data_IF_811952100941
#
_entry.id   IF_811952100941
#
_cell.length_a   1.000
_cell.length_b   1.000
_cell.length_c   1.000
_cell.angle_alpha   90.00
_cell.angle_beta   90.00
_cell.angle_gamma   90.00
#
_symmetry.space_group_name_H-M   'P 1'
#
loop_
_entity.id
_entity.type
_entity.pdbx_description
1 polymer ?
#
# COMPACT_ATOMS: atom_id res chain seq x y z
N UNK A 1 -24.50 -4.93 20.00
CA UNK A 1 -23.95 -4.80 20.41
C UNK A 1 -23.19 -3.09 20.70
N UNK A 2 -23.05 -2.59 21.76
CA UNK A 2 -22.68 -1.39 21.82
C UNK A 2 -21.73 -0.99 22.81
N UNK A 3 -21.03 0.05 22.15
CA UNK A 3 -19.52 0.61 23.53
C UNK A 3 -20.55 1.16 24.86
N UNK A 4 -19.75 1.61 25.37
CA UNK A 4 -19.88 2.23 26.40
C UNK A 4 -20.27 3.32 26.33
N UNK A 5 -21.14 4.29 26.77
CA UNK A 5 -22.09 6.10 27.16
C UNK A 5 -20.22 6.35 27.15
N UNK A 6 -19.02 6.23 28.01
CA UNK A 6 -18.27 6.95 27.40
C UNK A 6 -17.40 7.07 26.85
N UNK A 7 -17.42 6.50 25.92
CA UNK A 7 -16.62 6.41 24.58
C UNK A 7 -17.59 7.44 23.36
N UNK A 8 -18.71 7.81 23.79
CA UNK A 8 -19.25 8.24 22.70
C UNK A 8 -18.62 9.31 21.83
N UNK A 9 -17.76 10.34 22.41
CA UNK A 9 -17.29 11.16 21.85
C UNK A 9 -16.02 10.72 20.51
N UNK A 10 -16.13 9.47 21.06
CA UNK A 10 -14.64 9.06 20.26
C UNK A 10 -14.98 8.27 19.09
N UNK A 11 -16.49 7.20 19.39
CA UNK A 11 -17.37 6.48 18.29
C UNK A 11 -18.00 7.52 17.47
N UNK A 12 -18.04 8.72 17.90
CA UNK A 12 -19.07 9.74 16.57
C UNK A 12 -17.71 10.10 15.61
N UNK A 13 -16.33 9.88 15.91
CA UNK A 13 -15.18 10.29 15.09
C UNK A 13 -14.85 9.45 14.02
N UNK A 14 -15.45 7.78 13.99
CA UNK A 14 -15.44 7.02 13.54
C UNK A 14 -16.68 6.62 12.31
N UNK A 15 -16.70 6.45 11.26
CA UNK A 15 -17.86 5.80 10.56
C UNK A 15 -17.98 4.38 10.94
N UNK A 16 -19.52 4.64 11.21
CA UNK A 16 -20.07 3.18 11.90
C UNK A 16 -19.48 2.13 11.32
N UNK A 17 -19.17 1.58 9.93
CA UNK A 17 -18.57 0.02 9.84
C UNK A 17 -17.04 0.23 10.62
N UNK A 18 -16.73 0.87 10.55
CA UNK A 18 -15.23 0.96 11.82
C UNK A 18 -15.72 0.78 13.02
N UNK A 19 -17.00 1.03 13.37
CA UNK A 19 -17.34 0.69 15.19
C UNK A 19 -17.95 -0.77 15.22
N UNK A 20 -18.16 -1.31 13.94
CA UNK A 20 -18.56 -2.20 14.26
C UNK A 20 -17.60 -3.65 13.96
N UNK A 21 -16.66 -2.70 13.11
CA UNK A 21 -15.55 -3.90 13.03
C UNK A 21 -14.39 -3.57 14.21
N UNK A 22 -13.66 -2.72 15.11
CA UNK A 22 -13.35 -2.37 16.09
C UNK A 22 -14.49 -3.09 17.20
N UNK A 23 -15.64 -3.14 17.16
CA UNK A 23 -16.06 -3.81 18.36
C UNK A 23 -15.84 -5.35 18.19
N UNK A 24 -15.85 -6.12 17.06
CA UNK A 24 -15.36 -7.22 16.64
C UNK A 24 -14.01 -7.76 16.90
N UNK A 25 -13.33 -6.69 16.33
CA UNK A 25 -12.01 -6.89 16.57
C UNK A 25 -10.93 -7.09 18.00
N UNK A 26 -12.51 -6.14 19.13
CA UNK A 26 -11.62 -6.51 20.64
C UNK A 26 -12.18 -7.44 21.46
N UNK A 27 -13.57 -8.26 20.64
CA UNK A 27 -13.99 -9.36 21.18
C UNK A 27 -13.56 -10.73 20.35
N UNK A 28 -12.77 -10.63 19.35
CA UNK A 28 -11.98 -11.55 18.72
C UNK A 28 -10.49 -11.62 18.49
N UNK A 29 -10.30 -10.36 19.51
CA UNK A 29 -8.63 -10.68 19.19
C UNK A 29 -7.88 -11.89 19.66
N UNK A 30 -7.03 -12.78 19.07
CA UNK A 30 -6.31 -13.53 19.47
C UNK A 30 -5.17 -14.10 20.85
N UNK A 31 -4.58 -12.41 21.25
CA UNK A 31 -4.27 -12.24 22.30
C UNK A 31 -5.42 -10.71 22.96
N UNK A 32 -5.57 -11.31 24.36
CA UNK A 32 -6.11 -9.96 24.85
C UNK A 32 -7.70 -9.99 24.49
N UNK A 33 -8.58 -10.71 23.98
CA UNK A 33 -9.78 -10.82 23.88
C UNK A 33 -10.77 -10.63 25.04
N UNK A 34 -11.42 -9.31 24.75
CA UNK A 34 -12.10 -9.06 25.95
C UNK A 34 -13.63 -9.78 25.70
N UNK A 35 -13.88 -10.25 27.04
CA UNK A 35 -15.46 -10.53 26.91
C UNK A 35 -16.31 -9.71 26.29
N UNK A 36 -16.90 -10.20 26.14
CA UNK A 36 -18.18 -9.00 25.61
C UNK A 36 -18.68 -7.81 26.79
N UNK A 37 -18.77 -8.21 28.57
CA UNK A 37 -19.31 -7.34 29.74
C UNK A 37 -17.80 -6.44 29.83
N UNK A 38 -16.65 -7.22 29.59
CA UNK A 38 -15.58 -6.49 29.86
C UNK A 38 -15.45 -5.24 28.50
N UNK A 39 -15.90 -5.60 27.39
CA UNK A 39 -16.37 -4.54 26.01
C UNK A 39 -17.16 -3.56 26.18
N UNK A 40 -18.15 -3.88 27.01
CA UNK A 40 -18.98 -3.03 27.39
C UNK A 40 -18.85 -2.02 28.84
N UNK A 41 -17.79 -2.57 29.49
CA UNK A 41 -17.24 -1.69 30.44
C UNK A 41 -16.51 -0.48 30.13
N UNK A 42 -16.13 0.25 31.27
CA UNK A 42 -14.88 1.13 31.05
C UNK A 42 -13.48 1.20 31.63
N UNK A 43 -12.99 0.67 30.48
CA UNK A 43 -11.21 0.05 29.99
C UNK A 43 -10.51 1.17 29.69
N UNK A 44 -9.12 1.97 30.30
CA UNK A 44 -8.55 2.35 29.25
C UNK A 44 -8.05 2.12 28.23
N UNK A 45 -7.66 0.33 28.12
CA UNK A 45 -7.26 -0.32 26.73
C UNK A 45 -8.04 -0.21 25.57
N UNK A 46 -9.69 0.11 25.72
CA UNK A 46 -10.61 0.20 25.16
C UNK A 46 -10.63 1.61 24.37
N UNK A 47 -9.94 2.36 25.26
CA UNK A 47 -10.25 4.20 25.16
C UNK A 47 -9.06 4.25 23.94
N UNK A 48 -7.86 3.83 24.43
CA UNK A 48 -6.62 3.63 23.79
C UNK A 48 -6.52 3.34 22.08
N UNK A 49 -7.35 2.03 22.36
CA UNK A 49 -7.50 0.97 20.99
C UNK A 49 -8.31 2.29 20.29
N UNK A 50 -9.91 2.56 20.62
CA UNK A 50 -10.33 3.95 19.74
C UNK A 50 -9.74 4.93 19.43
N UNK A 51 -8.55 5.48 19.93
CA UNK A 51 -8.08 6.44 19.73
C UNK A 51 -7.00 6.66 18.36
N UNK A 52 -6.15 4.90 18.72
CA UNK A 52 -6.10 4.51 17.69
C UNK A 52 -6.18 4.28 15.97
N UNK A 53 -7.47 3.73 16.27
CA UNK A 53 -8.19 3.19 15.39
C UNK A 53 -8.67 4.84 14.44
N UNK A 54 -8.84 5.97 15.82
CA UNK A 54 -9.35 7.03 14.72
C UNK A 54 -8.34 7.69 14.37
N UNK A 55 -6.83 7.49 14.64
CA UNK A 55 -5.41 8.03 13.79
C UNK A 55 -5.52 7.48 12.84
N UNK A 56 -5.65 6.67 12.58
CA UNK A 56 -5.38 5.21 11.38
C UNK A 56 -6.60 5.65 10.50
N UNK A 57 -7.65 5.82 11.09
CA UNK A 57 -8.53 6.08 9.44
C UNK A 57 -8.43 7.47 9.15
N UNK A 58 -8.28 8.79 9.76
CA UNK A 58 -7.51 9.81 9.72
C UNK A 58 -6.45 9.90 8.58
N UNK A 59 -5.22 9.36 9.06
CA UNK A 59 -4.22 9.38 8.00
C UNK A 59 -4.93 8.62 6.67
N UNK A 60 -5.99 7.77 6.75
CA UNK A 60 -5.96 7.09 5.34
C UNK A 60 -6.27 8.17 4.43
N UNK A 61 -7.78 8.47 5.29
CA UNK A 61 -8.49 9.61 4.62
C UNK A 61 -7.67 10.83 4.29
N UNK A 62 -6.28 11.61 4.86
CA UNK A 62 -5.98 12.23 4.25
C UNK A 62 -4.83 11.76 3.69
N UNK A 63 -4.53 10.66 2.82
CA UNK A 63 -3.62 9.80 1.63
C UNK A 63 -4.21 9.74 0.75
N UNK A 64 -5.91 9.08 1.03
CA UNK A 64 -7.07 9.88 -0.14
C UNK A 64 -7.09 11.23 -0.75
N UNK A 65 -7.12 11.58 0.43
CA UNK A 65 -7.58 13.48 -0.39
C UNK A 65 -6.76 14.06 -0.87
N UNK A 66 -5.34 13.65 -1.15
CA UNK A 66 -4.31 13.63 -1.72
C UNK A 66 -4.44 13.49 -3.09
N UNK A 67 -5.03 14.13 -3.67
CA UNK A 67 -5.01 13.74 -5.56
C UNK A 67 -3.15 13.47 -5.81
N UNK A 68 -3.35 12.55 -6.67
CA UNK A 68 -2.27 12.25 -7.47
C UNK A 68 -1.51 13.93 -7.61
N UNK A 69 -0.07 14.51 -7.31
CA UNK A 69 0.14 15.43 -7.63
C UNK A 69 0.13 15.20 -9.07
N UNK A 70 -0.52 16.35 -9.75
CA UNK A 70 -0.44 16.41 -11.14
C UNK A 70 0.88 16.27 -11.75
N UNK A 71 1.28 14.89 -12.67
CA UNK A 71 2.45 14.95 -13.03
C UNK A 71 3.00 15.65 -14.49
N UNK A 72 2.74 16.96 -14.00
CA UNK A 72 2.18 17.19 -15.48
C UNK A 72 3.92 18.31 -15.87
N UNK A 73 4.96 18.16 -14.77
CA UNK A 73 6.32 18.29 -15.16
C UNK A 73 7.23 17.21 -15.18
N UNK A 74 6.55 15.83 -15.75
CA UNK A 74 7.17 14.96 -16.33
C UNK A 74 7.37 15.04 -17.95
N UNK A 75 6.72 15.79 -18.39
CA UNK A 75 6.71 16.09 -19.44
C UNK A 75 8.26 16.06 -20.42
N UNK A 76 9.14 15.44 -19.74
CA UNK A 76 10.08 14.33 -20.76
C UNK A 76 9.82 13.65 -21.92
N UNK A 77 9.99 14.43 -23.06
CA UNK A 77 10.12 13.62 -24.13
C UNK A 77 10.54 12.80 -24.44
N UNK A 78 10.04 11.59 -23.46
CA UNK A 78 10.75 9.92 -23.91
C UNK A 78 10.02 9.88 -25.11
N UNK A 79 10.92 10.47 -26.57
CA UNK A 79 10.32 9.37 -27.96
C UNK A 79 10.35 7.99 -27.46
N UNK A 80 9.30 7.68 -26.94
CA UNK A 80 8.38 5.81 -27.38
C UNK A 80 9.00 5.95 -28.44
N UNK A 81 10.16 5.50 -29.41
CA UNK A 81 9.64 4.91 -30.70
C UNK A 81 9.35 3.61 -30.50
N UNK A 82 8.22 3.73 -30.83
CA UNK A 82 7.11 2.61 -31.13
C UNK A 82 7.88 1.64 -32.19
N UNK A 83 9.18 0.95 -31.97
CA UNK A 83 9.50 -0.11 -32.20
C UNK A 83 9.11 -1.46 -31.28
N UNK A 84 8.51 -2.21 -32.00
CA UNK A 84 8.17 -3.11 -31.15
C UNK A 84 9.12 -3.87 -31.98
N UNK A 85 10.13 -3.83 -31.01
CA UNK A 85 11.22 -5.14 -31.33
C UNK A 85 10.93 -6.35 -30.54
N UNK A 86 10.43 -6.93 -31.71
CA UNK A 86 9.82 -8.36 -32.00
C UNK A 86 11.29 -9.17 -31.66
N UNK A 87 11.72 -9.21 -30.43
CA UNK A 87 12.65 -10.37 -29.69
C UNK A 87 12.16 -11.56 -30.19
N UNK A 88 12.99 -12.31 -30.81
CA UNK A 88 12.56 -13.50 -31.03
C UNK A 88 12.47 -14.10 -29.80
N UNK A 89 10.67 -15.28 -29.33
CA UNK A 89 10.44 -15.76 -28.25
C UNK A 89 11.57 -17.00 -28.19
N UNK A 90 12.38 -16.86 -27.63
CA UNK A 90 13.13 -17.55 -26.76
C UNK A 90 12.12 -18.20 -25.29
N UNK A 91 11.00 -18.91 -25.89
CA UNK A 91 10.14 -19.22 -24.86
C UNK A 91 11.30 -20.00 -23.65
N UNK A 92 10.66 -19.72 -22.44
CA UNK A 92 10.87 -20.47 -21.56
C UNK A 92 10.30 -21.79 -21.92
N UNK A 93 10.44 -22.68 -21.12
CA UNK A 93 9.72 -23.76 -21.04
C UNK A 93 8.57 -24.30 -20.10
N UNK A 94 7.56 -23.09 -20.71
CA UNK A 94 6.47 -22.95 -20.02
C UNK A 94 5.08 -22.94 -20.61
N UNK A 95 4.75 -24.05 -21.16
CA UNK A 95 3.35 -23.50 -22.46
C UNK A 95 2.47 -22.76 -22.04
N UNK A 96 2.72 -21.53 -22.67
CA UNK A 96 1.28 -19.83 -22.51
C UNK A 96 0.30 -20.31 -22.06
N UNK A 97 -0.37 -21.34 -22.02
CA UNK A 97 -1.67 -22.04 -22.37
C UNK A 97 -2.63 -21.84 -20.90
N UNK A 98 -1.60 -22.03 -19.68
CA UNK A 98 -2.21 -21.32 -18.78
C UNK A 98 -1.64 -20.39 -17.76
N UNK A 99 -2.58 -19.40 -17.47
CA UNK A 99 -2.64 -17.89 -16.07
C UNK A 99 -1.15 -19.06 -15.16
N UNK A 100 -0.22 -19.84 -15.31
CA UNK A 100 0.60 -20.47 -14.31
C UNK A 100 1.31 -19.31 -13.11
N UNK A 101 0.86 -19.94 -11.95
CA UNK A 101 1.87 -19.40 -11.00
C UNK A 101 3.16 -20.06 -10.14
N UNK A 102 3.94 -20.50 -11.73
CA UNK A 102 4.81 -21.40 -11.55
C UNK A 102 6.13 -20.46 -11.01
N UNK A 103 6.85 -21.42 -10.21
CA UNK A 103 7.30 -20.55 -8.92
C UNK A 103 8.76 -20.09 -10.22
N UNK A 104 9.05 -20.74 -10.83
CA UNK A 104 10.68 -20.37 -11.73
C UNK A 104 9.86 -19.66 -12.71
N UNK A 105 8.80 -19.14 -13.29
CA UNK A 105 8.44 -18.40 -14.13
C UNK A 105 8.17 -16.93 -13.54
N UNK A 106 7.81 -17.08 -12.09
CA UNK A 106 7.33 -15.43 -11.24
C UNK A 106 9.50 -15.29 -10.89
N UNK A 107 10.03 -16.12 -10.52
CA UNK A 107 11.77 -15.36 -10.05
C UNK A 107 12.40 -15.20 -11.74
N UNK A 108 11.98 -16.02 -12.87
CA UNK A 108 12.39 -15.25 -14.53
C UNK A 108 11.52 -13.65 -14.30
N UNK A 109 10.66 -13.50 -14.25
CA UNK A 109 9.83 -12.45 -14.57
C UNK A 109 10.35 -11.17 -13.24
N UNK A 110 10.72 -11.34 -12.51
CA UNK A 110 11.25 -10.77 -11.08
C UNK A 110 12.83 -10.08 -11.41
N UNK A 111 13.31 -11.42 -11.80
CA UNK A 111 15.22 -10.85 -12.17
C UNK A 111 14.74 -9.61 -13.20
N UNK A 112 14.11 -10.26 -14.37
CA UNK A 112 13.69 -9.04 -15.96
C UNK A 112 13.23 -7.77 -15.12
N UNK A 113 12.62 -7.77 -14.38
CA UNK A 113 12.11 -6.54 -13.38
C UNK A 113 13.24 -6.20 -12.48
N UNK A 114 13.75 -6.88 -12.27
CA UNK A 114 15.01 -5.72 -10.92
C UNK A 114 16.09 -5.33 -12.33
N UNK A 115 16.68 -6.49 -13.37
CA UNK A 115 17.28 -5.93 -14.29
C UNK A 115 17.17 -4.62 -14.70
N UNK A 116 15.77 -4.49 -15.11
CA UNK A 116 15.42 -3.05 -15.81
C UNK A 116 15.28 -2.08 -14.84
N UNK A 117 15.38 -2.34 -13.52
CA UNK A 117 15.14 -1.14 -12.84
C UNK A 117 16.76 -0.45 -12.30
N UNK A 118 17.54 -1.48 -12.31
CA UNK A 118 19.03 -1.43 -11.84
C UNK A 118 19.55 -0.19 -13.07
N UNK A 119 19.07 -0.72 -14.13
CA UNK A 119 19.46 -0.33 -15.49
C UNK A 119 18.70 1.37 -15.63
N UNK A 120 17.57 1.68 -14.97
CA UNK A 120 17.05 3.03 -15.10
C UNK A 120 17.78 3.66 -13.55
N UNK A 121 17.71 3.18 -12.49
CA UNK A 121 18.47 3.80 -11.39
C UNK A 121 20.19 4.32 -12.06
N UNK A 122 21.00 3.37 -12.78
CA UNK A 122 22.44 4.02 -13.50
C UNK A 122 21.91 5.22 -14.20
N UNK A 123 21.05 5.11 -15.17
CA UNK A 123 20.74 5.93 -16.15
C UNK A 123 20.19 7.30 -15.17
N UNK A 124 19.37 7.35 -14.45
CA UNK A 124 19.13 8.37 -13.41
C UNK A 124 20.70 8.82 -12.61
N UNK A 125 21.30 8.37 -12.51
CA UNK A 125 22.68 8.64 -11.54
C UNK A 125 23.14 9.34 -12.55
N UNK A 126 23.65 8.91 -13.83
CA UNK A 126 24.47 9.62 -14.58
C UNK A 126 23.53 11.03 -15.18
N UNK A 127 22.57 10.78 -15.26
CA UNK A 127 22.02 12.06 -15.48
C UNK A 127 22.23 13.15 -14.55
N UNK A 128 21.96 13.18 -13.25
CA UNK A 128 21.87 13.29 -12.25
C UNK A 128 23.39 14.33 -12.22
N UNK A 129 24.33 13.20 -12.13
CA UNK A 129 26.25 13.76 -12.36
C UNK A 129 26.29 14.76 -13.42
N UNK A 130 25.58 14.38 -14.93
CA UNK A 130 25.62 15.08 -16.02
C UNK A 130 24.44 16.76 -15.75
N UNK A 131 23.79 16.76 -15.48
CA UNK A 131 22.97 17.88 -14.98
C UNK A 131 23.59 18.82 -13.87
N UNK A 132 23.82 18.33 -12.75
CA UNK A 132 24.15 19.00 -11.78
C UNK A 132 25.79 19.03 -11.59
N UNK A 133 26.27 17.89 -12.11
CA UNK A 133 27.83 18.39 -11.69
C UNK A 133 28.44 19.49 -12.93
N UNK A 134 27.73 19.91 -13.37
CA UNK A 134 27.83 20.88 -14.36
C UNK A 134 27.66 22.31 -14.02
N UNK A 135 27.09 22.28 -12.58
CA UNK A 135 26.57 23.22 -11.77
C UNK A 135 27.79 23.54 -10.67
N UNK A 136 28.65 22.52 -10.51
CA UNK A 136 30.15 23.04 -9.60
C UNK A 136 31.07 23.27 -10.44
#
# INVERSE_FOLDING_TARGET
>A
MKFNRAYTDLIKQLPPSLVEESWKCLITRKRNSLTKLEACGIDPNIEDFLQHEIIVYNRKKERQRRTPIPLENLSYSIIMTNQETQTQDTVPTCNRTHKCSCFTCEEAINSQVKKELDNLSIQLLEYNEKTFGSLM
#
